data_IF_253682447583
#
_entry.id   IF_253682447583
#
_cell.length_a   1.000
_cell.length_b   1.000
_cell.length_c   1.000
_cell.angle_alpha   90.00
_cell.angle_beta   90.00
_cell.angle_gamma   90.00
#
_symmetry.space_group_name_H-M   'P 1'
#
loop_
_entity.id
_entity.type
_entity.pdbx_description
1 polymer ?
#
# COMPACT_ATOMS: atom_id res chain seq x y z
N UNK A 1 13.41 8.17 -3.70
CA UNK A 1 12.18 8.65 -3.70
C UNK A 1 12.00 9.74 -2.73
N UNK A 2 11.81 11.40 -3.16
CA UNK A 2 11.99 12.39 -2.32
C UNK A 2 11.06 11.74 -1.02
N UNK A 3 11.15 12.48 -0.16
CA UNK A 3 10.10 12.07 1.50
C UNK A 3 9.26 13.01 1.69
N UNK A 4 8.53 13.81 0.53
CA UNK A 4 7.80 15.11 0.49
C UNK A 4 6.30 14.39 0.04
N UNK A 5 5.57 14.78 0.91
CA UNK A 5 3.63 14.79 0.92
C UNK A 5 3.49 15.27 -0.84
N UNK A 6 3.22 14.57 -1.60
CA UNK A 6 2.52 15.19 -2.78
C UNK A 6 1.37 16.18 -2.49
N UNK A 7 0.83 15.70 -1.61
CA UNK A 7 -0.41 16.83 -1.54
C UNK A 7 -0.21 18.03 -0.17
N UNK A 8 0.60 18.32 0.67
CA UNK A 8 1.36 19.42 1.17
C UNK A 8 2.68 19.75 1.72
N UNK A 9 3.55 18.96 0.56
CA UNK A 9 5.20 19.01 0.65
C UNK A 9 5.63 18.97 2.09
N UNK A 10 4.90 18.54 3.05
CA UNK A 10 5.18 17.92 4.52
C UNK A 10 6.02 16.71 4.40
N UNK A 11 6.88 16.08 5.24
CA UNK A 11 8.13 15.31 5.31
C UNK A 11 7.02 14.00 5.48
N UNK A 12 6.97 12.71 4.59
CA UNK A 12 6.83 11.51 5.00
C UNK A 12 7.80 10.27 5.94
N UNK A 13 6.69 9.76 6.89
CA UNK A 13 7.23 8.86 7.38
C UNK A 13 7.06 7.22 6.76
N UNK A 14 8.43 6.54 6.34
CA UNK A 14 8.28 5.34 5.98
C UNK A 14 8.05 4.01 7.27
N UNK A 15 6.90 3.20 7.03
CA UNK A 15 6.60 2.64 7.97
C UNK A 15 5.47 1.61 6.81
N UNK A 16 4.83 0.64 7.91
CA UNK A 16 4.38 -0.38 6.95
C UNK A 16 2.66 -0.27 7.64
N UNK A 17 1.78 -0.53 6.56
CA UNK A 17 0.24 -1.43 6.70
C UNK A 17 -0.12 -2.55 7.06
N UNK A 18 -0.11 -2.96 7.78
CA UNK A 18 -0.21 -4.32 8.27
C UNK A 18 -1.62 -5.06 9.45
N UNK A 19 -2.33 -6.31 8.86
CA UNK A 19 -4.01 -6.08 9.75
C UNK A 19 -3.21 -7.84 10.19
N UNK A 20 -3.83 -7.90 11.66
CA UNK A 20 -4.40 -9.27 12.34
C UNK A 20 -5.88 -9.16 12.30
N UNK A 21 -6.43 -7.59 13.30
CA UNK A 21 -7.63 -7.39 14.01
C UNK A 21 -8.03 -6.10 13.23
N UNK A 22 -7.11 -5.22 12.52
CA UNK A 22 -7.96 -4.63 12.18
C UNK A 22 -6.22 -3.83 11.13
N UNK A 23 -6.69 -2.59 10.19
CA UNK A 23 -5.85 -2.16 9.51
C UNK A 23 -5.19 -0.86 10.43
N UNK A 24 -4.16 -0.99 10.77
CA UNK A 24 -3.08 -0.22 11.25
C UNK A 24 -1.91 0.39 10.14
N UNK A 25 -1.40 1.67 10.98
CA UNK A 25 -0.18 1.79 10.31
C UNK A 25 1.29 2.10 11.25
N UNK A 26 2.02 1.11 10.78
CA UNK A 26 3.07 1.34 12.04
C UNK A 26 4.52 1.59 11.33
N UNK A 27 5.65 2.50 12.22
CA UNK A 27 7.22 2.25 11.91
C UNK A 27 7.44 0.94 11.46
N UNK A 28 7.21 0.24 12.70
CA UNK A 28 7.62 -1.25 12.82
C UNK A 28 6.70 -2.68 11.77
N UNK A 29 7.55 -2.89 11.43
CA UNK A 29 6.90 -4.52 10.85
C UNK A 29 6.75 -5.55 11.85
N UNK A 30 5.04 -5.32 11.96
CA UNK A 30 4.87 -6.67 12.83
C UNK A 30 4.56 -8.16 11.80
N UNK A 31 4.52 -9.39 12.43
CA UNK A 31 4.71 -10.93 11.96
C UNK A 31 3.05 -11.14 12.01
N UNK A 32 2.67 -10.92 10.85
CA UNK A 32 1.08 -11.01 10.81
C UNK A 32 0.74 -11.90 10.09
N UNK A 33 -0.21 -13.15 10.51
CA UNK A 33 -0.49 -13.78 9.32
C UNK A 33 -2.15 -13.55 9.16
N UNK A 34 -1.36 -13.40 7.44
CA UNK A 34 -2.80 -13.03 6.49
C UNK A 34 -3.59 -13.96 5.34
N UNK A 35 -4.50 -14.69 5.30
CA UNK A 35 -4.65 -15.20 4.12
C UNK A 35 -5.27 -14.23 2.80
N UNK A 36 -4.51 -13.89 2.11
CA UNK A 36 -5.14 -13.05 0.65
C UNK A 36 -6.88 -13.54 0.35
N UNK A 37 -7.31 -12.47 -0.49
CA UNK A 37 -8.72 -13.08 -0.90
C UNK A 37 -7.95 -13.52 -2.13
N UNK A 38 -9.22 -14.83 -2.58
CA UNK A 38 -8.77 -15.16 -4.32
C UNK A 38 -9.57 -14.62 -5.11
N UNK A 39 -10.07 -13.75 -4.74
CA UNK A 39 -11.12 -12.16 -6.04
C UNK A 39 -9.78 -11.80 -7.19
N UNK A 40 -10.20 -12.30 -8.44
CA UNK A 40 -9.29 -11.76 -9.58
C UNK A 40 -9.16 -10.61 -9.91
N UNK A 41 -10.54 -9.69 -9.13
CA UNK A 41 -10.34 -7.91 -9.22
C UNK A 41 -9.49 -7.30 -7.74
N UNK A 42 -8.95 -7.91 -7.51
CA UNK A 42 -8.53 -7.14 -6.26
C UNK A 42 -6.74 -6.68 -6.92
N UNK A 43 -6.51 -6.14 -6.61
CA UNK A 43 -5.40 -5.50 -6.91
C UNK A 43 -4.26 -5.39 -5.14
N UNK A 44 -3.47 -6.71 -5.17
CA UNK A 44 -2.70 -7.04 -4.56
C UNK A 44 -1.28 -5.85 -4.44
N UNK A 45 -0.92 -5.87 -3.15
CA UNK A 45 0.08 -4.81 -3.31
C UNK A 45 1.40 -5.48 -3.00
N UNK A 46 2.19 -5.17 -3.47
CA UNK A 46 3.83 -5.64 -3.74
C UNK A 46 3.89 -5.84 -2.36
N UNK A 47 4.55 -7.23 -1.35
CA UNK A 47 4.64 -7.67 -0.67
C UNK A 47 3.69 -8.18 0.43
N UNK A 48 2.63 -7.54 0.03
CA UNK A 48 1.22 -8.75 0.25
C UNK A 48 0.82 -9.67 0.06
N UNK A 49 1.28 -10.22 -0.87
CA UNK A 49 1.14 -12.04 -1.79
C UNK A 49 1.23 -12.99 -0.89
N UNK A 50 2.27 -13.20 0.16
CA UNK A 50 2.36 -13.79 1.20
C UNK A 50 2.39 -13.32 2.80
N UNK A 51 1.02 -12.70 3.12
CA UNK A 51 0.56 -11.98 3.79
C UNK A 51 1.81 -11.25 5.03
N UNK A 52 2.42 -10.18 4.72
CA UNK A 52 3.45 -9.86 5.49
C UNK A 52 3.61 -8.05 5.27
N UNK A 53 2.70 -7.47 5.61
CA UNK A 53 2.75 -6.06 5.73
C UNK A 53 3.03 -5.52 4.20
N UNK A 54 2.18 -4.10 3.95
CA UNK A 54 2.60 -3.13 2.88
C UNK A 54 3.45 -1.87 3.24
N UNK A 55 4.54 -1.93 2.39
CA UNK A 55 5.18 -0.91 2.85
C UNK A 55 4.39 0.55 2.42
N UNK A 56 4.36 1.79 3.44
CA UNK A 56 3.49 2.73 3.40
C UNK A 56 4.16 3.94 3.82
N UNK A 57 3.94 4.78 3.44
CA UNK A 57 4.82 6.51 3.71
C UNK A 57 3.01 7.18 4.12
N UNK A 58 3.62 7.48 5.73
CA UNK A 58 2.31 8.31 6.73
C UNK A 58 3.07 9.80 6.28
N UNK A 59 2.14 10.72 6.02
CA UNK A 59 1.90 11.93 6.01
C UNK A 59 1.21 12.87 7.30
N UNK A 60 1.80 12.87 8.42
CA UNK A 60 1.09 13.52 9.52
C UNK A 60 0.58 14.43 9.63
N UNK A 61 1.28 15.49 8.57
CA UNK A 61 0.39 16.69 8.50
C UNK A 61 -0.67 16.84 7.27
N UNK A 62 -0.85 15.61 6.74
CA UNK A 62 -2.25 15.67 5.72
C UNK A 62 -2.91 14.61 6.31
N UNK A 63 -2.49 13.65 7.18
CA UNK A 63 -3.24 12.56 7.71
C UNK A 63 -3.52 11.37 6.55
N UNK A 64 -2.93 11.36 5.29
CA UNK A 64 -2.75 10.47 3.95
C UNK A 64 -1.70 9.45 4.24
N UNK A 65 -1.84 8.18 3.67
CA UNK A 65 -1.10 7.53 3.66
C UNK A 65 -0.93 7.20 2.35
N UNK A 66 0.40 6.93 2.12
CA UNK A 66 0.65 6.73 0.31
C UNK A 66 1.28 4.99 0.19
N UNK A 67 0.85 4.49 -0.64
CA UNK A 67 1.36 2.65 -1.02
C UNK A 67 1.83 3.27 -2.46
N UNK A 68 2.71 3.14 -2.92
CA UNK A 68 3.31 3.35 -4.35
C UNK A 68 3.25 1.38 -4.48
N UNK A 69 2.62 0.97 -5.55
CA UNK A 69 2.84 -0.55 -6.09
C UNK A 69 3.21 -0.32 -7.68
N UNK A 70 4.11 0.61 -8.23
CA UNK A 70 4.59 0.99 -9.18
C UNK A 70 5.26 -0.33 -10.08
N UNK A 71 6.01 -1.01 -9.07
CA UNK A 71 6.58 -2.39 -9.57
C UNK A 71 5.78 -3.44 -9.35
N UNK A 72 4.25 -3.21 -9.73
CA UNK A 72 3.06 -4.13 -9.88
C UNK A 72 3.47 -5.75 -11.05
N UNK A 73 3.95 -6.91 -10.54
CA UNK A 73 4.44 -7.73 -11.74
C UNK A 73 3.48 -8.49 -12.57
N UNK A 74 2.43 -7.96 -12.53
CA UNK A 74 1.11 -8.75 -13.66
C UNK A 74 0.57 -7.54 -14.29
N UNK A 75 -0.12 -7.63 -15.34
CA UNK A 75 -0.95 -7.39 -16.11
C UNK A 75 -2.68 -7.07 -15.24
N UNK A 76 -2.63 -6.21 -14.81
CA UNK A 76 -3.96 -5.95 -14.12
C UNK A 76 -5.55 -5.33 -14.39
N UNK A 77 -6.45 -5.98 -15.06
CA UNK A 77 -7.70 -5.47 -15.72
C UNK A 77 -7.93 -3.82 -15.34
N UNK A 78 -7.32 -3.58 -13.58
CA UNK A 78 -7.80 -2.07 -13.30
C UNK A 78 -6.94 -1.00 -13.90
N UNK A 79 -5.66 -1.53 -14.48
CA UNK A 79 -4.66 -0.29 -15.62
C UNK A 79 -5.60 0.35 -16.92
N UNK A 80 -6.20 -0.81 -17.53
CA UNK A 80 -7.00 -0.41 -18.40
C UNK A 80 -8.39 0.10 -18.49
N UNK A 81 -8.75 0.53 -17.04
CA UNK A 81 -9.97 0.70 -17.12
C UNK A 81 -10.64 2.30 -17.44
N UNK A 82 -9.89 2.88 -18.12
CA UNK A 82 -9.84 3.93 -18.81
C UNK A 82 -9.75 3.96 -20.11
N UNK A 83 -9.22 3.15 -20.89
CA UNK A 83 -9.43 3.13 -21.86
C UNK A 83 -10.42 2.50 -22.97
N UNK A 84 -11.65 2.58 -22.38
CA UNK A 84 -12.64 2.58 -23.19
C UNK A 84 -14.00 3.34 -22.79
N UNK A 85 -13.35 5.06 -22.66
CA UNK A 85 -13.77 6.02 -22.50
C UNK A 85 -14.05 7.22 -24.21
#
# INVERSE_FOLDING_TARGET
MSKICPYCGGELLTGYIQSRDGVCWSEKKKLVSALPGLAKDELYLPDGHIGKEVTALNCPKCRVILINYEDYPYDHPIFHKNDKA
#
